data_IF_042118400240
#
_entry.id   IF_042118400240
#
_cell.length_a   1.000
_cell.length_b   1.000
_cell.length_c   1.000
_cell.angle_alpha   90.00
_cell.angle_beta   90.00
_cell.angle_gamma   90.00
#
_symmetry.space_group_name_H-M   'P 1'
#
loop_
_entity.id
_entity.type
_entity.pdbx_description
1 polymer ?
#
# COMPACT_ATOMS: atom_id res chain seq x y z
N UNK A 1 11.18 -4.82 2.81
CA UNK A 1 10.88 -3.68 1.72
C UNK A 1 9.70 -2.80 2.53
N UNK A 2 8.31 -3.71 2.86
CA UNK A 2 7.45 -3.41 3.36
C UNK A 2 7.38 -2.94 4.78
N UNK A 3 8.34 -3.17 5.62
CA UNK A 3 8.43 -3.30 7.05
C UNK A 3 9.20 -1.53 7.36
N UNK A 4 9.70 -1.22 6.54
CA UNK A 4 10.72 0.10 5.99
C UNK A 4 9.24 1.09 5.96
N UNK A 5 8.63 0.89 4.80
CA UNK A 5 7.73 1.97 4.16
C UNK A 5 6.59 2.32 5.11
N UNK A 6 6.58 0.83 6.20
CA UNK A 6 5.33 0.84 7.20
C UNK A 6 5.98 2.11 8.21
N UNK A 7 7.09 2.15 8.27
CA UNK A 7 7.75 3.02 9.60
C UNK A 7 7.48 4.56 8.75
N UNK A 8 7.96 4.35 7.38
CA UNK A 8 7.64 6.14 6.19
C UNK A 8 5.87 6.67 7.04
N UNK A 9 5.14 5.66 6.52
CA UNK A 9 4.00 5.81 6.62
C UNK A 9 3.64 5.95 8.20
N UNK A 10 3.92 5.81 9.39
CA UNK A 10 3.69 5.90 10.82
C UNK A 10 4.58 7.51 10.78
N UNK A 11 5.42 7.53 10.53
CA UNK A 11 6.10 8.86 10.33
C UNK A 11 5.22 10.07 9.94
N UNK A 12 5.11 9.75 8.49
CA UNK A 12 4.03 10.26 7.84
C UNK A 12 2.95 10.94 8.35
N UNK A 13 1.86 9.70 9.45
CA UNK A 13 0.55 10.12 10.54
C UNK A 13 1.18 10.91 11.33
N UNK A 14 2.11 10.42 12.20
CA UNK A 14 2.59 11.42 13.19
C UNK A 14 2.47 12.71 13.04
N UNK A 15 3.24 13.52 11.95
CA UNK A 15 3.26 15.00 11.12
C UNK A 15 2.05 15.37 10.69
N UNK A 16 0.89 14.34 10.69
CA UNK A 16 -0.26 14.67 9.79
C UNK A 16 -0.78 15.83 10.60
N UNK A 17 -1.32 16.99 9.53
CA UNK A 17 -2.21 17.73 10.53
C UNK A 17 -3.86 17.66 10.46
N UNK A 18 -3.99 16.08 9.53
CA UNK A 18 -5.52 15.67 9.26
C UNK A 18 -6.13 14.83 10.59
N UNK A 19 -7.71 14.96 10.90
CA UNK A 19 -8.00 13.96 11.21
C UNK A 19 -7.22 12.44 11.98
N UNK A 20 -7.51 11.64 13.18
CA UNK A 20 -7.16 10.47 12.26
C UNK A 20 -7.60 9.32 12.52
N UNK A 21 -9.08 9.74 11.88
CA UNK A 21 -9.77 8.79 10.63
C UNK A 21 -8.95 8.84 9.33
N UNK A 22 -8.51 10.41 8.77
CA UNK A 22 -8.31 10.55 7.61
C UNK A 22 -6.99 10.02 7.23
N UNK A 23 -6.01 9.98 8.68
CA UNK A 23 -4.48 9.48 8.77
C UNK A 23 -4.61 7.59 8.64
N UNK A 24 -5.55 7.00 9.77
CA UNK A 24 -5.63 5.75 9.40
C UNK A 24 -5.92 4.96 8.48
N UNK A 25 -6.94 5.98 7.72
CA UNK A 25 -7.76 5.39 6.07
C UNK A 25 -6.65 5.38 5.51
N UNK A 26 -5.70 6.61 5.27
CA UNK A 26 -4.47 6.74 3.81
C UNK A 26 -3.48 5.83 4.62
N UNK A 27 -3.11 5.47 5.64
CA UNK A 27 -2.37 4.63 5.99
C UNK A 27 -2.74 3.01 5.61
N UNK A 28 -3.94 2.85 5.75
CA UNK A 28 -4.15 1.54 6.12
C UNK A 28 -4.51 0.80 4.46
N UNK A 29 -5.36 1.91 3.65
CA UNK A 29 -4.96 1.08 1.97
C UNK A 29 -3.57 0.71 1.44
N UNK A 30 -2.48 1.47 1.41
CA UNK A 30 -1.35 0.86 1.77
C UNK A 30 -0.58 -0.30 2.28
N UNK A 31 -1.17 -0.19 3.31
CA UNK A 31 -0.87 -1.43 4.13
C UNK A 31 -1.49 -2.70 3.91
N UNK A 32 -2.66 -2.80 3.76
CA UNK A 32 -3.83 -4.16 3.34
C UNK A 32 -3.14 -4.38 1.71
N UNK A 33 -2.79 -3.96 0.90
CA UNK A 33 -2.00 -3.77 -0.63
C UNK A 33 -0.70 -4.38 -0.08
N UNK A 34 -0.20 -4.17 0.68
CA UNK A 34 1.19 -4.89 1.02
C UNK A 34 1.25 -6.12 1.10
N UNK A 35 0.24 -6.62 2.36
CA UNK A 35 -0.33 -7.71 2.92
C UNK A 35 -1.07 -8.34 1.90
N UNK A 36 -1.59 -8.20 0.98
CA UNK A 36 -2.43 -8.73 0.33
C UNK A 36 -0.83 -9.26 -1.23
N UNK A 37 -0.45 -8.63 -1.41
CA UNK A 37 0.75 -8.84 -2.38
C UNK A 37 1.82 -10.30 -1.30
N UNK A 38 2.19 -9.77 -0.10
CA UNK A 38 3.02 -10.87 0.25
C UNK A 38 1.85 -12.11 0.42
N UNK A 39 0.57 -12.28 0.26
CA UNK A 39 -0.38 -13.05 0.60
C UNK A 39 -0.19 -13.95 -0.61
N UNK A 40 -0.43 -13.42 -1.68
CA UNK A 40 -0.55 -13.69 -2.99
C UNK A 40 0.72 -14.70 -3.23
N UNK A 41 2.06 -13.93 -3.09
CA UNK A 41 3.47 -14.65 -2.80
C UNK A 41 3.92 -15.45 -2.35
N UNK A 42 3.22 -15.74 -0.98
CA UNK A 42 3.45 -17.09 -0.33
C UNK A 42 2.24 -18.07 -1.03
N UNK A 43 1.42 -18.05 -1.39
CA UNK A 43 0.19 -18.76 -2.16
C UNK A 43 1.01 -19.53 -3.11
N UNK A 44 1.65 -18.30 -4.29
CA UNK A 44 2.07 -18.97 -5.48
C UNK A 44 3.33 -19.89 -5.41
N UNK A 45 4.22 -19.21 -4.05
CA UNK A 45 5.33 -20.07 -3.44
C UNK A 45 4.83 -21.23 -2.83
N UNK A 46 4.05 -21.74 -2.23
CA UNK A 46 3.29 -23.03 -1.91
C UNK A 46 2.80 -23.98 -3.09
N UNK A 47 1.77 -23.08 -3.95
CA UNK A 47 1.59 -23.61 -5.27
C UNK A 47 2.71 -23.98 -6.15
N UNK A 48 3.81 -23.14 -6.11
CA UNK A 48 5.08 -23.70 -7.07
C UNK A 48 4.89 -23.39 -8.45
N UNK A 49 3.70 -22.56 -8.62
CA UNK A 49 2.89 -22.77 -10.31
C UNK A 49 3.29 -21.38 -10.81
N UNK A 50 4.11 -20.53 -10.33
CA UNK A 50 4.98 -19.68 -11.32
C UNK A 50 6.15 -18.69 -10.72
N UNK A 51 7.43 -18.29 -11.37
CA UNK A 51 8.29 -17.68 -10.98
C UNK A 51 7.69 -16.24 -11.33
N UNK A 52 6.80 -15.66 -11.92
CA UNK A 52 6.54 -14.41 -12.35
C UNK A 52 5.14 -14.29 -12.39
N UNK A 53 4.58 -13.95 -11.47
CA UNK A 53 3.08 -14.01 -11.87
C UNK A 53 2.54 -12.85 -12.97
N UNK A 54 3.20 -12.64 -13.37
CA UNK A 54 2.97 -11.70 -14.60
C UNK A 54 2.58 -12.05 -15.95
N UNK A 55 3.52 -13.15 -16.10
CA UNK A 55 3.75 -14.36 -17.61
C UNK A 55 2.29 -14.61 -17.98
N UNK A 56 2.01 -15.32 -17.22
CA UNK A 56 0.97 -15.54 -17.32
C UNK A 56 -0.12 -15.29 -15.94
N UNK A 57 -1.00 -14.12 -15.70
CA UNK A 57 -1.32 -14.13 -14.94
C UNK A 57 -3.08 -14.48 -14.70
N UNK A 58 -3.43 -14.43 -13.41
CA UNK A 58 -4.80 -14.84 -13.25
C UNK A 58 -5.75 -13.91 -13.59
N UNK A 59 -7.02 -13.95 -13.82
CA UNK A 59 -8.15 -12.67 -14.17
C UNK A 59 -8.07 -11.53 -12.77
N UNK A 60 -8.09 -10.67 -12.88
CA UNK A 60 -8.14 -9.65 -12.15
C UNK A 60 -6.93 -8.96 -11.80
N UNK A 61 -5.62 -9.72 -11.92
CA UNK A 61 -4.04 -9.27 -11.65
C UNK A 61 -4.00 -8.08 -12.22
N UNK A 62 -4.25 -7.65 -13.36
CA UNK A 62 -4.26 -6.14 -13.82
C UNK A 62 -4.63 -5.24 -13.27
N UNK A 63 -6.13 -5.50 -12.82
CA UNK A 63 -7.32 -4.82 -12.08
C UNK A 63 -6.73 -4.51 -10.07
N UNK A 64 -6.24 -6.15 -10.04
CA UNK A 64 -5.34 -5.44 -8.74
C UNK A 64 -4.16 -4.85 -8.28
N UNK A 65 -3.72 -4.85 -10.05
CA UNK A 65 -2.36 -3.57 -9.97
C UNK A 65 -2.67 -2.21 -9.80
N UNK A 66 -3.80 -1.83 -10.80
CA UNK A 66 -4.50 -0.46 -11.06
C UNK A 66 -5.05 -0.36 -9.63
N UNK A 67 -5.49 -0.67 -8.98
CA UNK A 67 -6.14 -0.65 -7.88
C UNK A 67 -4.85 -0.26 -6.66
N UNK A 68 -3.85 -1.45 -6.28
CA UNK A 68 -2.74 -1.13 -5.53
C UNK A 68 -2.04 0.12 -5.85
N UNK A 69 -2.09 0.61 -7.36
CA UNK A 69 -1.31 1.87 -7.68
C UNK A 69 -2.01 3.46 -7.15
N UNK A 70 -3.46 3.07 -7.68
CA UNK A 70 -3.50 4.23 -7.02
C UNK A 70 -4.05 4.64 -5.69
N UNK A 71 -4.26 3.24 -5.07
CA UNK A 71 -4.29 3.25 -3.50
C UNK A 71 -2.94 3.76 -2.86
N UNK A 72 -1.55 2.98 -3.33
CA UNK A 72 -0.49 3.20 -2.56
C UNK A 72 -0.31 4.94 -2.84
N UNK A 73 -0.37 5.11 -3.97
CA UNK A 73 0.22 6.37 -4.21
C UNK A 73 -1.30 7.45 -3.58
N UNK A 74 -2.30 7.29 -3.88
CA UNK A 74 -3.28 7.72 -3.10
C UNK A 74 -3.11 8.40 -1.95
N UNK A 75 -2.70 7.08 -0.72
CA UNK A 75 -2.83 7.12 0.58
C UNK A 75 -1.69 7.73 1.00
N UNK A 76 -0.05 7.49 0.24
CA UNK A 76 0.77 8.60 0.56
C UNK A 76 0.68 10.06 0.11
N UNK A 77 0.14 10.19 -0.80
CA UNK A 77 -0.30 11.48 -1.26
C UNK A 77 -0.92 12.40 0.04
N UNK A 78 -2.17 11.53 0.45
CA UNK A 78 -2.81 12.47 1.21
C UNK A 78 -2.27 12.71 2.66
N UNK A 79 -1.50 11.75 2.85
CA UNK A 79 -0.62 11.69 4.20
C UNK A 79 0.52 12.93 4.15
N UNK A 80 1.06 13.03 2.80
CA UNK A 80 1.99 14.00 2.49
C UNK A 80 1.37 15.43 2.81
N UNK A 81 0.41 15.34 2.37
CA UNK A 81 -0.34 17.10 2.26
C UNK A 81 -0.90 16.84 3.71
N UNK A 82 -1.36 16.47 4.16
CA UNK A 82 -1.70 16.57 5.84
C UNK A 82 -0.21 17.06 6.49
N UNK A 83 0.95 16.60 6.26
CA UNK A 83 2.34 17.08 7.09
C UNK A 83 2.63 18.50 6.59
N UNK A 84 2.29 18.80 5.18
CA UNK A 84 2.56 19.80 4.54
C UNK A 84 1.70 20.78 4.92
N UNK A 85 0.03 20.92 5.42
CA UNK A 85 -0.71 21.69 5.93
C UNK A 85 -0.50 21.83 7.14
N UNK A 86 0.76 20.99 8.26
CA UNK A 86 0.90 21.17 9.41
C UNK A 86 2.25 22.24 9.29
N UNK A 87 3.16 22.31 8.68
CA UNK A 87 4.23 23.34 8.48
C UNK A 87 4.24 24.45 7.71
N UNK A 88 3.07 24.72 6.78
CA UNK A 88 2.84 26.00 5.82
C UNK A 88 2.10 26.69 6.93
#
# INVERSE_FOLDING_TARGET
MYSFATLVLAALVELSAFSPVVNVLAAAVPIVFFVAAIGAYCIHGALRDTTNQFVNPMPGTYLFMLALIVGEIGGVLVLLAGVVARVA
#
